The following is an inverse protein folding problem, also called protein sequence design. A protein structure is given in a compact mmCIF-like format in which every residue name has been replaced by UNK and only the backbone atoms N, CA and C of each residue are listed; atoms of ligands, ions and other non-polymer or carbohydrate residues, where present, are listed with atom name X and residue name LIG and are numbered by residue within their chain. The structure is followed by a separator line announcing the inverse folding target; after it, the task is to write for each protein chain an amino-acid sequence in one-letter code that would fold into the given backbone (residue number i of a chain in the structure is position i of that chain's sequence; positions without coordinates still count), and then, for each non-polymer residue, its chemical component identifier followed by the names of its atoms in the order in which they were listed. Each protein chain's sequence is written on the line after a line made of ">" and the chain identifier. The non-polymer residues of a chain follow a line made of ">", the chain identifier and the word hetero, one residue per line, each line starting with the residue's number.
data_IF_774829462188
#
_entry.id   IF_774829462188
#
_cell.length_a   1.000
_cell.length_b   1.000
_cell.length_c   1.000
_cell.angle_alpha   90.00
_cell.angle_beta   90.00
_cell.angle_gamma   90.00
#
_symmetry.space_group_name_H-M   'P 1'
#
loop_
_entity.id
_entity.type
_entity.pdbx_description
1 polymer ?
#
# COMPACT_ATOMS: atom_id res chain seq x y z
N UNK A 1 18.21 11.42 37.91
CA UNK A 1 19.41 12.08 37.18
C UNK A 1 20.21 10.94 36.70
N UNK A 2 20.50 11.07 35.62
CA UNK A 2 20.05 11.70 34.03
C UNK A 2 20.50 11.24 33.15
N UNK A 3 19.81 10.31 32.55
CA UNK A 3 20.12 9.66 31.23
C UNK A 3 20.45 10.87 29.96
N UNK A 4 21.42 11.25 29.43
CA UNK A 4 21.54 11.78 28.89
C UNK A 4 22.11 11.10 27.44
N UNK A 5 20.90 11.21 25.90
CA UNK A 5 21.34 10.78 25.04
C UNK A 5 21.71 11.65 24.17
N UNK A 6 22.73 11.93 23.47
CA UNK A 6 23.56 12.99 22.86
C UNK A 6 22.44 13.06 21.59
N UNK A 7 21.90 13.85 21.53
CA UNK A 7 21.12 14.14 20.44
C UNK A 7 21.85 15.03 18.95
N UNK A 8 22.93 15.37 19.59
CA UNK A 8 24.28 15.74 18.72
C UNK A 8 24.92 14.82 17.68
N UNK A 9 24.95 13.59 18.30
CA UNK A 9 26.21 12.69 17.80
C UNK A 9 24.98 11.96 16.66
N UNK A 10 23.55 12.08 16.94
CA UNK A 10 22.76 11.42 15.61
C UNK A 10 22.15 12.40 14.87
N UNK A 11 22.39 13.43 14.59
CA UNK A 11 22.53 14.59 13.91
C UNK A 11 23.33 15.01 13.14
N UNK A 12 24.70 14.93 13.29
CA UNK A 12 26.35 14.61 12.24
C UNK A 12 26.11 13.48 11.75
N UNK A 13 25.54 12.45 12.10
CA UNK A 13 25.84 11.02 11.52
C UNK A 13 24.64 11.35 9.96
N UNK A 14 23.27 12.15 10.11
CA UNK A 14 22.69 12.44 9.16
C UNK A 14 23.15 12.93 8.03
N UNK A 15 23.67 14.08 8.54
CA UNK A 15 23.97 15.54 7.28
C UNK A 15 25.31 14.95 6.34
N UNK A 16 26.11 14.08 7.08
CA UNK A 16 27.30 13.36 5.98
C UNK A 16 26.50 11.84 5.42
N UNK A 17 25.65 11.56 5.53
CA UNK A 17 25.11 10.30 4.56
C UNK A 17 24.23 11.36 3.76
N UNK A 18 23.60 12.30 3.84
CA UNK A 18 23.11 13.15 2.73
C UNK A 18 23.83 13.85 1.58
N UNK A 19 25.43 14.11 2.11
CA UNK A 19 26.60 14.71 1.35
C UNK A 19 27.10 14.04 0.76
N UNK A 20 26.95 12.62 0.87
CA UNK A 20 27.99 11.34 -0.02
C UNK A 20 26.77 10.74 -0.98
N UNK A 21 25.08 11.55 -0.86
CA UNK A 21 24.68 10.79 -1.92
C UNK A 21 24.81 12.17 -3.26
N UNK A 22 24.82 13.13 -2.77
CA UNK A 22 24.97 14.39 -3.62
C UNK A 22 26.05 14.75 -4.94
N UNK A 23 27.06 13.53 -4.84
CA UNK A 23 28.32 14.06 -5.10
C UNK A 23 27.99 12.39 -6.26
N UNK A 24 27.75 11.89 -6.81
CA UNK A 24 27.40 10.42 -7.68
C UNK A 24 27.26 11.60 -8.96
N UNK A 25 27.98 11.31 -10.15
CA UNK A 25 27.70 11.60 -11.22
C UNK A 25 26.11 11.10 -12.15
N UNK A 26 25.30 11.55 -12.48
CA UNK A 26 24.36 11.06 -13.33
C UNK A 26 24.95 10.34 -14.65
N UNK A 27 25.01 8.60 -14.16
CA UNK A 27 24.92 7.83 -15.89
C UNK A 27 23.90 8.21 -16.75
N UNK A 28 24.01 8.92 -17.80
CA UNK A 28 23.56 9.08 -19.25
C UNK A 28 22.46 8.30 -19.29
N UNK A 29 21.22 8.45 -19.58
CA UNK A 29 19.87 7.71 -19.97
C UNK A 29 20.49 6.97 -21.66
N UNK A 30 20.97 6.02 -21.88
CA UNK A 30 20.08 5.80 -23.77
C UNK A 30 19.21 6.18 -23.97
N UNK A 31 19.03 6.87 -25.26
CA UNK A 31 17.89 6.72 -25.89
C UNK A 31 17.42 5.88 -26.34
N UNK A 32 15.92 5.55 -26.05
CA UNK A 32 15.28 4.51 -27.01
C UNK A 32 14.79 5.11 -28.12
N UNK A 33 15.33 4.96 -29.34
CA UNK A 33 14.93 5.37 -30.58
C UNK A 33 13.80 4.15 -31.32
N UNK A 34 12.81 4.73 -31.47
CA UNK A 34 12.09 3.34 -31.53
C UNK A 34 11.96 3.33 -33.41
N UNK A 35 12.63 2.47 -33.85
CA UNK A 35 12.36 1.95 -35.13
C UNK A 35 10.67 1.51 -35.55
N UNK A 36 9.84 2.23 -36.50
CA UNK A 36 8.54 1.79 -36.80
C UNK A 36 8.95 0.56 -37.93
N UNK A 37 7.36 -0.25 -37.27
CA UNK A 37 7.38 -1.54 -37.81
C UNK A 37 6.55 -1.08 -39.19
N UNK A 38 6.96 -1.69 -40.16
CA UNK A 38 6.83 -1.64 -41.62
C UNK A 38 5.60 -2.77 -41.60
N UNK A 39 4.34 -2.27 -41.81
CA UNK A 39 3.49 -3.46 -42.69
C UNK A 39 2.95 -2.39 -43.73
N UNK A 40 3.35 -3.58 -44.84
CA UNK A 40 2.77 -2.94 -45.84
C UNK A 40 1.63 -3.86 -46.27
N UNK A 41 0.41 -3.11 -46.91
CA UNK A 41 -0.62 -4.19 -47.80
C UNK A 41 -1.88 -3.82 -46.64
N UNK A 42 -2.90 -2.84 -46.72
CA UNK A 42 -4.11 -3.05 -46.63
C UNK A 42 -4.62 -1.82 -47.56
N UNK A 43 -5.48 -2.15 -48.30
CA UNK A 43 -6.15 -1.08 -49.03
C UNK A 43 -7.07 0.03 -48.86
N UNK A 44 -7.08 0.84 -49.43
CA UNK A 44 -7.20 2.30 -49.14
C UNK A 44 -9.12 1.85 -49.01
N UNK A 45 -10.11 2.58 -47.76
CA UNK A 45 -11.01 2.84 -47.97
C UNK A 45 -11.13 4.43 -46.98
N UNK A 46 -11.62 5.20 -47.34
CA UNK A 46 -11.51 6.57 -46.96
C UNK A 46 -12.20 6.66 -45.75
N UNK A 47 -12.01 7.51 -44.82
CA UNK A 47 -13.04 7.10 -43.27
C UNK A 47 -13.70 8.43 -43.59
N UNK A 48 -15.15 8.01 -43.38
CA UNK A 48 -16.27 9.23 -43.59
C UNK A 48 -15.92 10.09 -41.71
N UNK A 49 -16.11 10.93 -42.04
CA UNK A 49 -15.78 11.78 -40.14
C UNK A 49 -17.18 11.79 -39.54
N UNK A 50 -16.64 11.12 -38.34
CA UNK A 50 -17.73 10.67 -37.55
C UNK A 50 -17.91 11.98 -37.17
N UNK A 51 -19.41 12.40 -36.79
CA UNK A 51 -19.75 13.71 -36.01
C UNK A 51 -19.53 13.45 -34.82
N UNK A 52 -18.37 14.01 -33.98
CA UNK A 52 -17.97 14.05 -32.60
C UNK A 52 -19.28 15.21 -31.79
N UNK A 53 -19.92 15.02 -31.24
CA UNK A 53 -20.09 16.10 -30.49
C UNK A 53 -19.89 17.07 -29.66
N UNK A 54 -19.90 18.28 -30.34
CA UNK A 54 -19.04 19.29 -29.64
C UNK A 54 -19.39 19.81 -27.92
N UNK A 55 -20.07 19.01 -27.30
CA UNK A 55 -20.08 18.99 -26.08
C UNK A 55 -20.49 17.26 -25.30
N UNK A 56 -18.88 17.13 -24.20
CA UNK A 56 -18.68 16.17 -23.69
C UNK A 56 -18.37 17.27 -22.14
N UNK A 57 -19.61 17.25 -21.51
CA UNK A 57 -19.56 17.42 -20.10
C UNK A 57 -19.32 15.95 -19.37
N UNK A 58 -18.39 16.68 -18.62
CA UNK A 58 -17.72 15.73 -17.52
C UNK A 58 -19.02 15.39 -16.02
N UNK A 59 -19.63 15.66 -16.53
CA UNK A 59 -21.17 15.30 -15.44
C UNK A 59 -21.34 13.86 -15.18
N UNK A 60 -20.97 13.24 -14.02
CA UNK A 60 -21.87 11.93 -13.65
C UNK A 60 -22.35 11.04 -14.97
N UNK A 61 -21.82 10.26 -15.09
CA UNK A 61 -22.23 8.57 -15.36
C UNK A 61 -23.28 8.20 -14.12
N UNK A 62 -24.34 8.04 -14.83
CA UNK A 62 -25.50 7.10 -14.06
C UNK A 62 -25.57 6.20 -14.95
N UNK A 63 -25.02 4.78 -14.67
CA UNK A 63 -25.11 3.41 -15.47
C UNK A 63 -26.92 3.11 -15.41
N UNK A 64 -27.73 3.44 -16.25
CA UNK A 64 -29.36 2.86 -16.18
C UNK A 64 -29.22 1.32 -17.20
N UNK A 65 -28.72 0.73 -16.64
CA UNK A 65 -28.79 -0.49 -17.74
C UNK A 65 -30.63 -1.04 -17.99
N UNK A 66 -31.31 -0.53 -18.99
CA UNK A 66 -32.57 -0.69 -19.66
C UNK A 66 -32.96 -2.26 -20.38
N UNK A 67 -31.47 -2.54 -20.55
CA UNK A 67 -31.03 -4.31 -21.65
C UNK A 67 -30.57 -4.85 -19.96
N UNK A 68 -31.31 -5.33 -18.77
CA UNK A 68 -30.63 -5.93 -17.88
C UNK A 68 -31.55 -7.39 -18.20
N UNK A 69 -30.95 -8.31 -19.13
CA UNK A 69 -31.70 -9.78 -19.03
C UNK A 69 -30.93 -10.36 -17.79
N UNK A 70 -32.29 -10.63 -17.03
CA UNK A 70 -32.10 -11.22 -15.56
C UNK A 70 -31.54 -12.53 -15.66
N UNK A 71 -30.14 -12.72 -15.76
CA UNK A 71 -29.80 -13.87 -15.08
C UNK A 71 -29.89 -13.79 -13.89
N UNK A 72 -30.64 -14.83 -13.64
CA UNK A 72 -30.60 -15.73 -12.34
C UNK A 72 -29.36 -15.62 -11.56
N UNK A 73 -28.66 -15.16 -11.04
CA UNK A 73 -27.32 -15.47 -10.87
C UNK A 73 -27.58 -16.17 -9.34
N UNK A 74 -27.91 -17.76 -9.06
CA UNK A 74 -27.49 -18.39 -8.75
C UNK A 74 -25.90 -17.78 -7.53
N UNK A 75 -26.42 -17.64 -6.90
CA UNK A 75 -24.95 -16.58 -5.75
C UNK A 75 -24.10 -18.00 -5.18
N UNK A 76 -23.22 -18.07 -6.10
CA UNK A 76 -22.27 -19.04 -6.21
C UNK A 76 -21.39 -18.37 -4.81
N UNK A 77 -21.46 -18.96 -3.67
CA UNK A 77 -20.74 -19.00 -2.29
C UNK A 77 -19.36 -18.78 -2.93
N UNK A 78 -19.35 -17.47 -3.34
CA UNK A 78 -17.88 -16.92 -3.71
C UNK A 78 -16.98 -17.42 -2.30
N UNK A 79 -15.54 -18.48 -2.84
CA UNK A 79 -14.90 -18.54 -1.99
C UNK A 79 -14.11 -17.73 -0.97
N UNK A 80 -14.20 -17.72 -0.14
CA UNK A 80 -13.55 -16.21 0.58
C UNK A 80 -12.11 -16.55 0.79
N UNK A 81 -11.60 -15.63 0.00
CA UNK A 81 -10.23 -15.35 -0.06
C UNK A 81 -9.58 -15.39 1.07
N UNK A 82 -8.81 -17.00 1.61
CA UNK A 82 -8.38 -16.64 3.00
C UNK A 82 -6.85 -15.72 2.73
N UNK A 83 -6.58 -14.55 3.90
CA UNK A 83 -5.38 -13.64 3.93
C UNK A 83 -4.06 -15.06 3.97
N UNK A 84 -3.19 -14.63 3.36
CA UNK A 84 -1.94 -15.48 3.23
C UNK A 84 -1.02 -15.82 4.86
N UNK A 85 -1.53 -14.90 5.78
CA UNK A 85 -1.07 -15.21 7.28
C UNK A 85 -2.19 -16.42 7.63
N UNK A 86 -3.42 -16.43 7.12
CA UNK A 86 -4.11 -17.71 7.97
C UNK A 86 -3.91 -18.96 7.07
N UNK A 87 -3.84 -18.63 6.11
CA UNK A 87 -3.21 -19.83 5.21
C UNK A 87 -1.78 -20.36 5.51
N UNK A 88 -1.34 -19.65 6.16
CA UNK A 88 0.25 -20.04 6.94
C UNK A 88 0.13 -21.07 8.64
N UNK A 89 -0.86 -20.51 9.01
CA UNK A 89 -1.31 -20.62 10.46
C UNK A 89 -1.94 -21.84 10.09
N UNK A 90 -2.43 -22.28 8.76
CA UNK A 90 -3.88 -23.22 8.67
C UNK A 90 -2.71 -24.65 8.83
N UNK A 91 -1.39 -24.28 7.75
CA UNK A 91 -0.62 -25.06 7.40
C UNK A 91 0.34 -25.72 8.73
N UNK A 92 0.58 -24.46 9.11
CA UNK A 92 1.28 -24.61 10.57
C UNK A 92 0.99 -25.53 11.59
N UNK A 93 -0.64 -25.58 11.42
CA UNK A 93 -1.27 -26.61 12.61
C UNK A 93 -1.85 -28.03 11.79
N UNK A 94 -1.69 -28.02 10.83
CA UNK A 94 -1.31 -29.41 10.06
C UNK A 94 -0.53 -30.44 10.57
N UNK A 95 0.57 -29.26 10.07
CA UNK A 95 2.33 -30.03 10.01
C UNK A 95 2.19 -29.97 11.72
N UNK A 96 1.92 -29.64 12.73
CA UNK A 96 2.15 -29.56 14.18
C UNK A 96 1.01 -31.24 14.48
N UNK A 97 -0.22 -30.52 14.32
CA UNK A 97 -0.81 -32.44 14.25
C UNK A 97 -0.29 -33.66 13.69
N UNK A 98 0.32 -33.28 12.48
CA UNK A 98 0.74 -34.68 11.69
C UNK A 98 1.87 -35.07 12.83
N UNK A 99 2.79 -34.43 13.49
CA UNK A 99 3.57 -34.99 14.30
C UNK A 99 3.19 -35.01 15.62
N UNK A 100 2.12 -34.87 15.81
CA UNK A 100 1.96 -34.77 17.52
C UNK A 100 1.17 -36.62 17.10
N UNK A 101 0.54 -36.67 15.95
CA UNK A 101 -0.05 -38.17 15.77
C UNK A 101 1.24 -39.10 15.92
N UNK A 102 1.91 -39.13 14.98
CA UNK A 102 3.23 -39.88 15.06
C UNK A 102 4.02 -39.64 16.40
N UNK A 103 3.98 -38.90 16.96
CA UNK A 103 5.16 -39.04 18.38
C UNK A 103 4.11 -39.71 19.06
N UNK A 104 2.53 -39.97 19.59
CA UNK A 104 1.73 -40.36 20.12
C UNK A 104 1.48 -41.91 19.39
N UNK A 105 1.51 -42.13 18.37
CA UNK A 105 2.14 -43.51 17.42
C UNK A 105 2.87 -44.36 17.69
N UNK A 106 4.34 -43.95 18.17
CA UNK A 106 5.20 -44.17 18.20
C UNK A 106 5.33 -44.39 19.79
N UNK A 107 4.91 -43.88 20.11
CA UNK A 107 4.04 -44.01 22.26
C UNK A 107 3.72 -45.08 22.92
N UNK A 108 2.09 -45.61 21.77
CA UNK A 108 1.42 -46.35 21.91
C UNK A 108 2.43 -47.74 21.24
N UNK A 109 2.28 -47.29 20.04
CA UNK A 109 2.96 -48.28 19.19
C UNK A 109 4.03 -48.29 18.18
N UNK A 110 5.30 -48.88 18.39
CA UNK A 110 6.79 -47.92 17.91
C UNK A 110 6.44 -48.79 16.32
N UNK A 111 6.23 -50.02 15.97
CA UNK A 111 6.17 -50.34 14.54
C UNK A 111 5.51 -49.47 13.67
N UNK A 112 4.04 -49.51 13.90
CA UNK A 112 2.53 -48.48 13.15
C UNK A 112 3.12 -46.90 13.12
N UNK A 113 3.90 -46.61 14.07
CA UNK A 113 4.55 -45.28 14.02
C UNK A 113 5.62 -45.28 13.40
N UNK A 114 7.04 -46.04 13.15
CA UNK A 114 7.94 -46.03 12.08
C UNK A 114 6.99 -46.34 10.32
N UNK A 115 6.34 -46.87 10.42
CA UNK A 115 5.30 -47.29 9.27
C UNK A 115 4.77 -46.13 8.59
N UNK A 116 4.15 -45.60 9.58
CA UNK A 116 3.33 -44.04 9.11
C UNK A 116 4.65 -42.84 9.23
N UNK A 117 5.42 -42.73 9.26
CA UNK A 117 6.83 -42.01 9.37
C UNK A 117 6.95 -42.22 8.18
N UNK A 118 7.52 -43.35 7.50
CA UNK A 118 8.03 -44.29 6.44
C UNK A 118 7.03 -43.67 5.10
N UNK A 119 5.97 -43.91 5.19
CA UNK A 119 5.09 -43.24 4.03
C UNK A 119 5.10 -41.80 3.99
N UNK A 120 4.55 -40.75 5.37
CA UNK A 120 4.97 -39.37 4.67
C UNK A 120 5.80 -39.27 4.16
N UNK A 121 7.21 -39.87 4.50
CA UNK A 121 8.54 -39.50 3.59
C UNK A 121 8.03 -39.69 2.62
N UNK A 122 7.90 -40.66 1.95
CA UNK A 122 7.85 -41.14 0.84
C UNK A 122 6.99 -40.49 -0.04
N UNK A 123 5.48 -40.21 0.26
CA UNK A 123 4.74 -39.10 -0.15
C UNK A 123 5.16 -37.67 -0.57
N UNK A 124 6.03 -37.23 0.73
CA UNK A 124 6.68 -35.50 0.15
C UNK A 124 7.78 -36.31 -1.10
N UNK A 125 8.26 -37.20 -1.07
CA UNK A 125 9.73 -37.37 -1.76
C UNK A 125 8.80 -37.29 -2.93
N UNK A 126 7.63 -38.12 -3.44
CA UNK A 126 7.08 -38.08 -4.50
C UNK A 126 6.28 -36.70 -4.82
N UNK A 127 5.87 -36.02 -4.24
CA UNK A 127 5.21 -34.82 -3.96
C UNK A 127 6.29 -33.51 -4.69
N UNK A 128 7.54 -33.85 -3.56
CA UNK A 128 8.66 -33.16 -4.48
C UNK A 128 9.63 -33.43 -5.65
N UNK A 129 9.53 -34.74 -5.95
CA UNK A 129 9.59 -35.23 -7.90
C UNK A 129 8.64 -34.34 -8.29
N UNK A 130 7.22 -34.73 -8.35
CA UNK A 130 6.63 -33.60 -9.28
C UNK A 130 6.79 -32.41 -8.99
N UNK A 131 7.29 -31.75 -8.51
CA UNK A 131 8.32 -30.72 -8.66
C UNK A 131 6.82 -30.01 -7.60
N UNK A 132 5.96 -30.40 -6.70
CA UNK A 132 4.92 -29.77 -6.19
C UNK A 132 6.05 -29.12 -5.04
N UNK A 133 5.62 -27.72 -4.51
CA UNK A 133 5.85 -26.75 -3.36
C UNK A 133 5.43 -27.21 -1.78
N UNK A 134 6.02 -28.46 -1.42
CA UNK A 134 5.86 -28.95 -0.08
C UNK A 134 5.85 -28.27 1.13
N UNK A 135 5.60 -27.92 1.83
CA UNK A 135 5.64 -26.90 3.29
C UNK A 135 5.30 -27.25 4.45
N UNK A 136 6.60 -28.27 4.66
CA UNK A 136 6.19 -28.96 6.07
C UNK A 136 7.16 -28.79 7.27
N UNK A 137 7.88 -27.52 7.19
CA UNK A 137 9.20 -27.13 8.38
C UNK A 137 8.35 -26.18 9.25
N UNK A 138 8.03 -26.72 10.35
CA UNK A 138 7.76 -25.79 11.71
C UNK A 138 8.51 -24.55 11.52
N UNK A 139 9.57 -24.77 11.62
CA UNK A 139 10.45 -23.41 12.02
C UNK A 139 10.32 -21.96 11.28
N UNK A 140 10.67 -22.69 9.44
CA UNK A 140 9.98 -22.00 8.41
C UNK A 140 8.63 -21.07 8.34
N UNK A 141 8.18 -21.92 8.89
CA UNK A 141 6.49 -21.40 8.79
C UNK A 141 6.27 -20.27 9.85
N UNK A 142 6.88 -20.76 11.22
CA UNK A 142 6.65 -19.73 12.09
C UNK A 142 7.63 -18.68 11.36
N UNK A 143 8.22 -18.34 11.28
CA UNK A 143 9.39 -16.98 10.62
C UNK A 143 8.64 -16.55 9.79
N UNK A 144 7.87 -17.10 8.54
CA UNK A 144 7.18 -16.35 7.18
C UNK A 144 6.02 -16.28 8.20
N UNK A 145 5.47 -16.32 9.06
CA UNK A 145 3.92 -16.04 10.06
C UNK A 145 4.54 -14.56 10.14
N UNK A 146 5.99 -14.48 11.36
CA UNK A 146 5.98 -13.36 11.74
C UNK A 146 6.39 -12.47 10.53
N UNK A 147 7.18 -12.80 9.77
CA UNK A 147 7.37 -11.88 8.67
C UNK A 147 6.69 -11.39 8.37
N UNK A 148 5.19 -11.83 8.01
CA UNK A 148 3.70 -11.00 7.70
C UNK A 148 3.32 -10.38 8.59
N UNK A 149 3.64 -10.74 9.67
CA UNK A 149 3.23 -9.95 11.45
C UNK A 149 3.53 -8.54 11.00
N UNK A 150 4.85 -8.76 11.10
CA UNK A 150 5.69 -7.23 10.82
C UNK A 150 5.68 -6.74 9.55
N UNK A 151 5.08 -7.38 8.40
CA UNK A 151 4.99 -6.13 7.11
C UNK A 151 3.80 -5.29 7.47
N UNK A 152 2.63 -6.08 8.04
CA UNK A 152 1.54 -5.70 8.39
C UNK A 152 1.43 -4.45 9.49
N UNK A 153 2.33 -4.87 10.22
CA UNK A 153 2.68 -3.64 11.10
C UNK A 153 3.38 -2.61 10.62
N UNK A 154 3.71 -2.41 9.81
CA UNK A 154 4.72 -1.37 8.98
C UNK A 154 3.98 -1.09 8.07
N UNK A 155 3.32 -1.71 7.59
CA UNK A 155 2.26 -0.77 6.53
C UNK A 155 0.92 -0.24 7.41
N UNK A 156 0.56 -1.43 8.88
CA UNK A 156 -0.42 0.05 9.43
C UNK A 156 0.51 0.63 10.13
N UNK A 157 1.26 1.04 10.47
CA UNK A 157 2.38 2.32 11.16
C UNK A 157 2.73 3.92 9.64
N UNK A 158 3.08 2.85 8.74
CA UNK A 158 3.00 3.74 7.63
C UNK A 158 1.63 4.53 7.28
N UNK A 159 0.54 3.80 7.18
CA UNK A 159 -0.50 4.33 6.83
C UNK A 159 -1.41 5.53 7.98
N UNK A 160 -1.13 5.21 9.21
CA UNK A 160 -1.16 6.19 10.04
C UNK A 160 -0.58 7.01 10.06
N UNK A 161 0.51 7.51 9.78
CA UNK A 161 1.50 8.15 10.05
C UNK A 161 1.07 9.41 8.32
N UNK A 162 0.83 8.48 7.29
CA UNK A 162 0.37 9.15 6.31
C UNK A 162 -1.05 10.15 6.91
N UNK A 163 -1.66 9.97 7.72
CA UNK A 163 -3.29 10.07 7.71
C UNK A 163 -2.55 11.19 9.39
N UNK A 164 -1.81 11.18 9.74
CA UNK A 164 -1.40 12.48 10.61
C UNK A 164 -1.38 13.09 9.74
N UNK A 165 0.03 13.10 8.92
CA UNK A 165 0.56 14.20 8.20
C UNK A 165 -0.36 14.91 7.42
N UNK A 166 -1.33 14.16 6.51
CA UNK A 166 -2.51 14.64 5.88
C UNK A 166 -3.49 15.81 7.06
N UNK A 167 -3.81 14.94 7.79
CA UNK A 167 -4.26 16.16 8.80
C UNK A 167 -3.46 17.29 9.75
N UNK A 168 -2.27 17.21 9.57
CA UNK A 168 -1.35 18.50 9.99
C UNK A 168 -1.37 19.37 8.68
N UNK A 169 -1.22 18.69 7.46
CA UNK A 169 -1.43 19.64 6.48
C UNK A 169 -2.95 20.16 6.18
N UNK A 170 -3.47 19.76 6.41
CA UNK A 170 -4.96 20.44 5.99
C UNK A 170 -4.87 21.44 7.39
N UNK A 171 -4.48 21.48 8.34
CA UNK A 171 -4.76 22.22 9.40
C UNK A 171 -3.84 23.14 9.34
N UNK A 172 -2.58 22.89 8.97
CA UNK A 172 -1.67 23.97 8.76
C UNK A 172 -2.45 24.92 7.86
N UNK A 173 -2.58 24.17 6.63
CA UNK A 173 -3.28 25.16 5.63
C UNK A 173 -4.75 26.37 5.75
N UNK A 174 -5.30 25.80 6.92
CA UNK A 174 -6.34 26.63 7.15
C UNK A 174 -6.04 27.49 8.47
N UNK A 175 -4.51 26.75 9.50
CA UNK A 175 -5.09 27.78 10.03
C UNK A 175 -3.93 29.23 9.75
N UNK A 176 -3.06 29.04 8.63
CA UNK A 176 -2.62 30.14 7.70
C UNK A 176 -3.91 30.81 6.50
N UNK A 177 -4.85 30.04 6.55
CA UNK A 177 -5.92 31.15 5.89
C UNK A 177 -6.63 31.64 6.88
N UNK A 178 -7.00 31.09 7.69
CA UNK A 178 -7.45 31.74 9.37
C UNK A 178 -6.55 33.20 9.46
N UNK A 179 -5.40 33.25 9.66
CA UNK A 179 -4.02 34.25 9.90
C UNK A 179 -4.25 35.27 8.98
N UNK A 180 -4.11 35.04 7.89
CA UNK A 180 -4.32 36.07 6.66
C UNK A 180 -5.77 36.88 6.50
N UNK A 181 -6.71 36.08 6.64
CA UNK A 181 -7.86 36.55 7.02
C UNK A 181 -8.22 37.76 7.78
N UNK A 182 -7.75 36.96 9.08
CA UNK A 182 -7.84 37.86 9.77
C UNK A 182 -6.98 38.90 9.98
N UNK A 183 -5.78 39.37 9.44
CA UNK A 183 -4.91 39.95 8.94
C UNK A 183 -5.82 41.08 8.17
N UNK A 184 -6.46 40.83 6.96
CA UNK A 184 -7.25 41.31 6.15
C UNK A 184 -8.27 42.15 6.78
N UNK A 185 -9.05 41.37 7.71
CA UNK A 185 -9.99 42.14 8.70
C UNK A 185 -9.23 43.66 9.29
N UNK A 186 -8.40 43.30 10.29
CA UNK A 186 -7.23 44.48 11.04
C UNK A 186 -6.74 45.26 10.08
N UNK A 187 -6.18 44.80 8.94
CA UNK A 187 -5.92 46.19 8.00
C UNK A 187 -6.99 47.16 7.32
N UNK A 188 -7.98 46.30 7.57
CA UNK A 188 -9.41 47.34 7.19
C UNK A 188 -9.94 48.20 7.88
N UNK A 189 -10.07 47.52 9.32
CA UNK A 189 -10.36 48.23 10.47
C UNK A 189 -9.40 49.41 10.83
N UNK A 190 -8.31 49.55 10.67
CA UNK A 190 -6.57 50.16 10.47
C UNK A 190 -7.07 51.21 9.61
N UNK A 191 -7.58 50.78 8.18
CA UNK A 191 -7.41 51.94 7.22
C UNK A 191 -8.70 52.47 7.44
N UNK A 192 -9.96 51.93 8.11
CA UNK A 192 -11.19 53.27 8.52
C UNK A 192 -10.81 54.22 9.74
N UNK A 193 -10.04 53.07 10.32
CA UNK A 193 -9.46 54.35 11.58
C UNK A 193 -8.83 55.33 11.35
N UNK A 194 -7.48 55.32 10.84
CA UNK A 194 -7.08 56.25 9.83
C UNK A 194 -7.57 57.22 9.34
N UNK A 195 -8.85 56.80 8.45
CA UNK A 195 -9.62 57.69 7.63
C UNK A 195 -10.61 58.85 8.58
N UNK A 196 -10.84 57.96 9.61
CA UNK A 196 -11.62 58.53 10.65
C UNK A 196 -10.74 60.08 11.21
N UNK A 197 -9.47 59.24 11.79
CA UNK A 197 -8.78 60.43 12.67
C UNK A 197 -8.25 61.56 11.63
N UNK A 198 -8.23 61.04 10.39
CA UNK A 198 -7.52 62.29 9.14
C UNK A 198 -8.64 63.29 9.34
N UNK A 199 -9.78 63.03 9.03
CA UNK A 199 -11.23 63.24 9.33
C UNK A 199 -11.74 64.32 10.32
N UNK A 200 -11.26 63.93 11.72
CA UNK A 200 -10.94 65.22 12.84
C UNK A 200 -11.89 64.32 13.69
N UNK A 201 -12.75 63.03 13.09
CA UNK A 201 -13.66 62.36 13.73
C UNK A 201 -13.51 61.16 14.65
N UNK A 202 -11.87 61.65 15.12
CA UNK A 202 -11.43 60.35 16.22
C UNK A 202 -9.87 61.03 16.73
N UNK A 203 -10.23 61.28 17.80
CA UNK A 203 -9.19 61.78 18.80
C UNK A 203 -7.98 60.51 18.50
N UNK A 204 -6.59 61.00 18.17
CA UNK A 204 -5.55 59.81 18.70
C UNK A 204 -5.44 60.11 20.51
N UNK A 205 -5.64 58.51 21.21
CA UNK A 205 -5.19 57.88 21.94
C UNK A 205 -4.43 57.20 22.29
#
# INVERSE_FOLDING_TARGET
>A
IENGIDHAAKRKRTKEKTEDRTKRPRTTTKEWTATPLNTADAKASKPQPSTVPTHITFGRFDFKTDDSVILESKKKKTKKFESKQKKLINTLKKVESEQNEIERLKEENPEEGKELLRAQKFKTALAKAKGEKVKDNVQLLRKSIKKQTQLRQRSAKKWKHNKSEEGKRQKEKQDKRNTNLQKRKDDKKAKIKKRLIKKGRMVNG
#
